data_IF_437599671630
#
_entry.id   IF_437599671630
#
_cell.length_a   1.000
_cell.length_b   1.000
_cell.length_c   1.000
_cell.angle_alpha   90.00
_cell.angle_beta   90.00
_cell.angle_gamma   90.00
#
_symmetry.space_group_name_H-M   'P 1'
#
loop_
_entity.id
_entity.type
_entity.pdbx_description
1 polymer ?
#
# COMPACT_ATOMS: atom_id res chain seq x y z
N UNK A 1 13.06 -29.82 47.62
CA UNK A 1 12.77 -29.78 46.95
C UNK A 1 13.24 -28.51 45.30
N UNK A 2 13.29 -29.70 45.02
CA UNK A 2 14.06 -29.43 43.33
C UNK A 2 13.39 -30.52 41.97
N UNK A 3 12.73 -31.28 42.41
CA UNK A 3 11.63 -32.33 41.80
C UNK A 3 10.09 -31.53 40.63
N UNK A 4 9.79 -30.69 41.46
CA UNK A 4 8.40 -30.40 41.16
C UNK A 4 8.45 -29.21 40.35
N UNK A 5 9.98 -28.50 40.66
CA UNK A 5 9.55 -26.84 40.01
C UNK A 5 10.63 -27.15 38.24
N UNK A 6 11.14 -28.59 38.28
CA UNK A 6 11.66 -28.71 37.31
C UNK A 6 10.65 -29.38 35.86
N UNK A 7 9.90 -30.25 36.58
CA UNK A 7 8.49 -30.77 35.93
C UNK A 7 8.32 -29.68 35.43
N UNK A 8 7.62 -28.45 36.07
CA UNK A 8 6.75 -27.55 35.78
C UNK A 8 7.29 -26.68 34.44
N UNK A 9 8.68 -26.83 34.65
CA UNK A 9 9.32 -26.40 33.68
C UNK A 9 9.42 -27.16 32.26
N UNK A 10 9.44 -27.95 32.33
CA UNK A 10 9.74 -29.74 31.60
C UNK A 10 8.04 -29.46 30.65
N UNK A 11 7.06 -29.14 31.43
CA UNK A 11 5.52 -28.89 31.21
C UNK A 11 5.33 -27.40 30.60
N UNK A 12 5.73 -26.56 30.56
CA UNK A 12 5.49 -24.84 30.11
C UNK A 12 6.38 -25.38 29.04
N UNK A 13 7.40 -25.70 28.50
CA UNK A 13 8.14 -25.55 27.31
C UNK A 13 7.80 -26.85 26.36
N UNK A 14 7.00 -27.84 26.99
CA UNK A 14 6.06 -28.77 25.88
C UNK A 14 5.29 -27.98 25.10
N UNK A 15 4.53 -27.51 26.41
CA UNK A 15 3.15 -26.73 26.08
C UNK A 15 3.67 -25.54 25.31
N UNK A 16 4.60 -25.03 25.02
CA UNK A 16 5.01 -24.01 24.07
C UNK A 16 5.53 -24.47 22.43
N UNK A 17 5.99 -25.91 22.93
CA UNK A 17 6.20 -26.00 21.15
C UNK A 17 5.34 -26.99 20.76
N UNK A 18 3.77 -27.30 21.19
CA UNK A 18 2.55 -28.51 21.14
C UNK A 18 1.72 -26.97 20.78
N UNK A 19 1.80 -25.58 20.50
CA UNK A 19 0.90 -24.83 19.77
C UNK A 19 0.95 -24.74 18.39
N UNK A 20 0.89 -25.55 17.39
CA UNK A 20 0.41 -25.74 16.36
C UNK A 20 -0.20 -24.62 15.87
N UNK A 21 0.31 -23.66 15.18
CA UNK A 21 -0.09 -22.11 14.63
C UNK A 21 -1.63 -22.57 13.42
N UNK A 22 -2.27 -22.62 14.34
CA UNK A 22 -3.90 -22.67 13.78
C UNK A 22 -4.13 -21.66 12.92
N UNK A 23 -4.08 -21.99 11.59
CA UNK A 23 -3.74 -21.33 10.09
C UNK A 23 -4.91 -20.90 9.29
N UNK A 24 -5.73 -20.51 10.70
CA UNK A 24 -7.66 -20.34 10.48
C UNK A 24 -8.00 -18.70 10.91
N UNK A 25 -6.90 -17.94 10.52
CA UNK A 25 -7.36 -16.23 11.14
C UNK A 25 -8.33 -15.77 10.62
N UNK A 26 -9.50 -16.08 10.33
CA UNK A 26 -10.72 -15.47 10.01
C UNK A 26 -10.77 -13.80 10.03
N UNK A 27 -10.06 -13.49 9.58
CA UNK A 27 -10.75 -11.62 9.48
C UNK A 27 -11.99 -11.10 8.88
N UNK A 28 -12.92 -10.63 9.52
CA UNK A 28 -14.35 -10.37 9.04
C UNK A 28 -14.02 -8.88 9.09
N UNK A 29 -14.10 -8.56 7.97
CA UNK A 29 -13.93 -6.85 7.76
C UNK A 29 -15.77 -6.69 8.05
N UNK A 30 -16.27 -5.89 8.92
CA UNK A 30 -17.55 -5.53 8.94
C UNK A 30 -17.28 -3.98 7.50
N UNK A 31 -18.90 -3.76 7.22
CA UNK A 31 -19.08 -2.92 6.39
C UNK A 31 -18.48 -1.79 6.98
N UNK A 32 -19.00 -1.05 8.19
CA UNK A 32 -18.24 0.23 8.97
C UNK A 32 -16.49 0.15 8.94
N UNK A 33 -16.18 -1.07 8.97
CA UNK A 33 -14.46 -0.89 8.86
C UNK A 33 -14.54 -0.13 7.29
N UNK A 34 -15.17 -0.71 5.98
CA UNK A 34 -14.35 -0.14 4.59
C UNK A 34 -14.93 0.71 4.91
N UNK A 35 -16.29 1.42 4.70
CA UNK A 35 -16.67 3.05 5.04
C UNK A 35 -15.34 3.90 5.63
N UNK A 36 -14.76 3.29 6.98
CA UNK A 36 -13.66 4.16 7.53
C UNK A 36 -12.64 4.08 6.70
N UNK A 37 -12.01 3.18 5.93
CA UNK A 37 -11.09 3.15 4.82
C UNK A 37 -11.34 3.74 4.08
N UNK A 38 -12.85 3.82 3.10
CA UNK A 38 -13.14 4.75 2.11
C UNK A 38 -12.62 5.86 2.10
N UNK A 39 -12.90 6.38 3.68
CA UNK A 39 -13.26 7.87 3.71
C UNK A 39 -11.75 8.88 4.07
N UNK A 40 -10.63 7.55 3.92
CA UNK A 40 -9.39 7.60 4.11
C UNK A 40 -8.52 7.67 2.78
N UNK A 41 -9.35 6.90 1.76
CA UNK A 41 -9.05 6.71 0.23
C UNK A 41 -8.30 7.86 -0.43
N UNK A 42 -9.22 9.16 0.26
CA UNK A 42 -9.09 10.34 -0.90
C UNK A 42 -7.89 10.70 -0.37
N UNK A 43 -7.00 10.22 1.35
CA UNK A 43 -6.18 11.36 1.58
C UNK A 43 -4.82 10.27 0.42
N UNK A 44 -4.87 8.85 0.45
CA UNK A 44 -3.84 8.42 0.29
C UNK A 44 -3.56 8.50 -1.16
N UNK A 45 -5.25 8.92 -2.22
CA UNK A 45 -4.87 9.13 -3.37
C UNK A 45 -4.56 10.53 -3.70
N UNK A 46 -4.56 11.58 -2.93
CA UNK A 46 -3.83 12.36 -3.10
C UNK A 46 -2.57 12.61 -2.49
N UNK A 47 -1.88 11.60 -2.13
CA UNK A 47 -0.74 11.03 -1.78
C UNK A 47 0.14 10.59 -2.97
N UNK A 48 -0.54 9.91 -3.25
CA UNK A 48 -0.03 8.90 -4.61
C UNK A 48 0.26 9.66 -5.94
N UNK A 49 -1.22 9.93 -6.21
CA UNK A 49 -0.96 10.34 -7.75
C UNK A 49 0.02 11.71 -7.99
N UNK A 50 0.84 12.19 -7.05
CA UNK A 50 1.71 13.25 -7.21
C UNK A 50 2.94 12.68 -7.41
N UNK A 51 3.24 11.39 -7.49
CA UNK A 51 4.25 10.39 -7.30
C UNK A 51 4.32 9.93 -8.81
N UNK A 52 3.24 9.84 -9.68
CA UNK A 52 3.39 9.04 -10.86
C UNK A 52 3.96 9.92 -12.10
N UNK A 53 4.76 9.06 -12.26
CA UNK A 53 5.75 9.31 -13.18
C UNK A 53 5.33 9.49 -14.85
N UNK A 54 5.16 10.59 -15.51
CA UNK A 54 4.59 10.57 -16.93
C UNK A 54 5.97 10.76 -17.58
N UNK A 55 5.38 10.01 -18.70
CA UNK A 55 6.26 9.92 -20.19
C UNK A 55 6.68 10.83 -20.73
N UNK A 56 7.69 11.02 -21.21
CA UNK A 56 7.83 12.38 -22.47
C UNK A 56 7.23 12.29 -23.69
N UNK A 57 6.15 13.52 -23.75
CA UNK A 57 5.71 13.50 -25.01
C UNK A 57 6.23 14.26 -26.08
N UNK A 58 6.17 13.27 -27.12
CA UNK A 58 6.87 14.16 -28.41
C UNK A 58 6.09 13.72 -29.64
N UNK A 59 5.81 15.42 -30.21
CA UNK A 59 5.06 15.14 -31.20
C UNK A 59 5.66 16.23 -32.17
N UNK A 60 5.51 15.79 -33.60
CA UNK A 60 5.90 15.94 -35.09
C UNK A 60 4.81 17.42 -35.33
N UNK A 61 5.17 18.54 -35.47
CA UNK A 61 4.41 19.77 -35.65
C UNK A 61 4.97 20.45 -37.02
N UNK A 62 3.50 21.06 -37.61
CA UNK A 62 3.77 21.50 -39.30
C UNK A 62 3.25 23.00 -39.25
N UNK A 63 4.33 23.86 -39.44
CA UNK A 63 3.50 25.24 -39.18
C UNK A 63 4.19 26.17 -40.29
N UNK A 64 3.00 26.29 -40.80
CA UNK A 64 3.68 27.32 -42.02
C UNK A 64 4.30 26.80 -43.51
N UNK A 65 5.77 27.14 -43.20
CA UNK A 65 6.85 26.59 -43.98
C UNK A 65 7.55 25.73 -43.69
N UNK A 66 7.19 24.94 -42.47
CA UNK A 66 8.41 24.15 -41.95
C UNK A 66 7.89 22.92 -40.85
N UNK A 67 8.70 21.95 -41.10
CA UNK A 67 8.30 21.06 -40.07
C UNK A 67 9.22 21.27 -39.01
N UNK A 68 8.89 20.90 -37.68
CA UNK A 68 9.62 20.26 -36.43
C UNK A 68 9.30 19.58 -35.82
N UNK A 69 9.93 19.21 -34.77
CA UNK A 69 9.31 18.27 -33.10
C UNK A 69 9.59 19.40 -32.08
N UNK A 70 8.67 18.79 -31.36
CA UNK A 70 7.89 19.54 -29.89
C UNK A 70 8.13 18.31 -29.22
N UNK A 71 9.15 18.34 -28.07
CA UNK A 71 9.32 17.33 -26.92
C UNK A 71 8.71 18.33 -25.66
N UNK A 72 7.88 16.97 -24.76
CA UNK A 72 7.51 17.98 -23.49
C UNK A 72 8.34 16.66 -22.56
N UNK A 73 9.27 17.13 -21.73
CA UNK A 73 9.46 16.34 -20.76
C UNK A 73 10.00 16.91 -19.29
N UNK A 74 9.93 15.79 -18.48
CA UNK A 74 10.17 16.10 -17.06
C UNK A 74 8.47 16.79 -16.25
N UNK A 75 7.31 15.94 -16.68
CA UNK A 75 6.14 16.26 -16.95
C UNK A 75 5.74 15.97 -15.25
N UNK A 76 5.65 16.89 -14.47
CA UNK A 76 5.22 16.43 -12.85
C UNK A 76 3.62 17.02 -12.17
N UNK A 77 3.23 16.44 -11.57
CA UNK A 77 1.81 16.72 -11.07
C UNK A 77 2.33 17.87 -9.58
N UNK A 78 2.39 18.90 -9.54
CA UNK A 78 2.49 19.77 -8.58
C UNK A 78 1.51 19.54 -7.37
N UNK A 79 0.03 19.77 -7.64
CA UNK A 79 -0.74 19.28 -6.99
C UNK A 79 -1.98 18.92 -7.29
N UNK A 80 -2.80 18.09 -7.08
CA UNK A 80 -3.68 17.00 -7.01
C UNK A 80 -5.05 17.16 -6.17
N UNK A 81 -5.99 17.13 -6.43
CA UNK A 81 -7.31 17.24 -4.83
C UNK A 81 -8.09 16.07 -5.69
N UNK A 82 -8.64 14.75 -5.14
CA UNK A 82 -9.89 14.00 -5.14
C UNK A 82 -11.44 14.30 -5.42
N UNK A 83 -11.77 14.42 -6.46
CA UNK A 83 -12.92 14.69 -6.01
C UNK A 83 -13.89 14.03 -4.96
N UNK A 84 -15.05 14.35 -4.44
CA UNK A 84 -15.68 14.11 -3.12
C UNK A 84 -16.48 12.69 -3.48
#
# INVERSE_FOLDING_TARGET
MTGHRLHTILFALVVGTVAEPNSNLKARINLSAFKFVSEHAQHVIDLEVPKIVWPNVTKDFTAGYGTGKVSVQDLNITEFKSPK
#
